data_IF_827988748548
#
_entry.id   IF_827988748548
#
_cell.length_a   1.000
_cell.length_b   1.000
_cell.length_c   1.000
_cell.angle_alpha   90.00
_cell.angle_beta   90.00
_cell.angle_gamma   90.00
#
_symmetry.space_group_name_H-M   'P 1'
#
loop_
_entity.id
_entity.type
_entity.pdbx_description
1 polymer ?
#
# COMPACT_ATOMS: atom_id res chain seq x y z
N UNK A 1 5.89 -6.35 17.27
CA UNK A 1 5.24 -6.73 16.17
C UNK A 1 4.13 -6.04 15.90
N UNK A 2 3.84 -5.50 14.84
CA UNK A 2 2.72 -4.66 14.14
C UNK A 2 1.45 -5.41 13.45
N UNK A 3 0.10 -5.21 13.70
CA UNK A 3 -0.99 -5.55 13.03
C UNK A 3 -1.12 -4.55 11.68
N UNK A 4 -1.37 -5.57 10.78
CA UNK A 4 -0.99 -4.58 9.29
C UNK A 4 -1.71 -5.37 8.39
N UNK A 5 -1.55 -4.74 7.12
CA UNK A 5 -2.39 -5.24 5.83
C UNK A 5 -1.23 -5.08 4.98
N UNK A 6 -1.44 -5.76 4.34
CA UNK A 6 -0.49 -6.42 3.12
C UNK A 6 -1.29 -6.17 2.14
N UNK A 7 -1.81 -5.18 0.86
CA UNK A 7 -2.25 -5.05 0.11
C UNK A 7 -1.29 -4.72 -1.37
N UNK A 8 -2.41 -5.12 -2.51
CA UNK A 8 -1.65 -5.08 -3.73
C UNK A 8 -2.77 -4.34 -4.64
N UNK A 9 -2.40 -2.91 -5.24
CA UNK A 9 -2.88 -2.71 -6.19
C UNK A 9 -2.59 -1.91 -7.39
N UNK A 10 -3.23 -2.40 -8.59
CA UNK A 10 -3.31 -1.60 -9.79
C UNK A 10 -3.61 -0.32 -9.77
N UNK A 11 -2.50 0.32 -10.59
CA UNK A 11 -2.68 1.99 -10.80
C UNK A 11 -2.16 1.68 -12.49
N UNK A 12 -2.97 2.76 -12.91
CA UNK A 12 -2.27 3.92 -14.36
C UNK A 12 -1.20 4.27 -14.28
N UNK A 13 -0.40 4.52 -14.99
CA UNK A 13 0.34 5.35 -14.73
C UNK A 13 0.26 7.00 -14.62
N UNK A 14 -0.94 7.71 -14.87
CA UNK A 14 -1.24 8.49 -14.45
C UNK A 14 -1.71 9.02 -13.14
N UNK A 15 -2.03 8.13 -12.62
CA UNK A 15 -2.18 8.42 -11.55
C UNK A 15 -1.26 8.06 -10.53
N UNK A 16 0.11 7.26 -10.86
CA UNK A 16 1.09 7.20 -10.28
C UNK A 16 2.18 8.13 -9.45
N UNK A 17 2.02 9.35 -9.72
CA UNK A 17 2.61 10.74 -9.04
C UNK A 17 1.53 10.57 -7.94
N UNK A 18 0.26 10.55 -8.03
CA UNK A 18 -0.57 10.76 -6.49
C UNK A 18 -0.41 9.83 -5.70
N UNK A 19 -0.89 8.38 -6.56
CA UNK A 19 -0.38 7.35 -5.27
C UNK A 19 0.59 7.21 -4.62
N UNK A 20 1.81 7.83 -5.23
CA UNK A 20 3.10 7.71 -4.98
C UNK A 20 3.39 8.71 -3.56
N UNK A 21 2.55 10.08 -3.94
CA UNK A 21 3.00 11.09 -3.16
C UNK A 21 2.19 10.49 -1.76
N UNK A 22 1.09 10.04 -1.53
CA UNK A 22 0.19 9.64 -0.28
C UNK A 22 0.91 8.71 0.03
N UNK A 23 1.79 7.80 -0.71
CA UNK A 23 2.25 7.03 -0.23
C UNK A 23 3.53 7.29 1.04
N UNK A 24 4.19 8.11 0.47
CA UNK A 24 5.39 8.88 0.59
C UNK A 24 4.56 10.01 2.19
N UNK A 25 3.60 10.55 1.71
CA UNK A 25 3.00 11.35 2.98
C UNK A 25 2.60 10.39 4.27
N UNK A 26 2.16 9.03 4.11
CA UNK A 26 1.78 8.12 4.70
C UNK A 26 2.73 7.27 5.70
N UNK A 27 4.05 7.59 4.52
CA UNK A 27 5.27 6.42 5.67
C UNK A 27 4.58 5.09 4.95
N UNK A 28 4.36 4.67 3.84
CA UNK A 28 4.27 3.59 3.33
C UNK A 28 4.74 2.48 2.74
N UNK A 29 5.52 1.40 3.08
CA UNK A 29 6.48 0.54 3.05
C UNK A 29 5.82 0.15 1.54
N UNK A 30 6.75 -0.18 0.03
CA UNK A 30 6.55 -0.69 -0.75
C UNK A 30 7.51 -1.80 -1.00
N UNK A 31 6.98 -2.99 -0.86
CA UNK A 31 8.37 -4.66 -0.85
C UNK A 31 8.44 -4.24 -2.53
N UNK A 32 7.67 -4.37 -2.77
CA UNK A 32 7.23 -4.87 -4.54
C UNK A 32 6.97 -3.63 -4.90
N UNK A 33 6.94 -3.21 -6.51
CA UNK A 33 6.21 -2.56 -7.61
C UNK A 33 6.95 -3.28 -8.75
N UNK A 34 5.92 -3.58 -9.51
CA UNK A 34 5.88 -4.32 -11.21
C UNK A 34 5.43 -3.14 -11.87
N UNK A 35 6.36 -3.04 -13.25
CA UNK A 35 5.84 -1.94 -14.61
C UNK A 35 5.36 -2.82 -15.37
N UNK A 36 4.50 -2.50 -16.11
CA UNK A 36 3.98 -3.07 -17.04
C UNK A 36 3.05 -2.32 -17.91
N UNK A 37 2.14 -2.63 -18.37
CA UNK A 37 0.60 -1.78 -19.03
C UNK A 37 0.43 -1.21 -17.93
N UNK A 38 0.26 -1.76 -16.42
CA UNK A 38 -0.19 -0.89 -15.20
C UNK A 38 0.41 -1.31 -14.43
N UNK A 39 0.88 -0.67 -13.12
CA UNK A 39 1.93 -0.65 -12.42
C UNK A 39 1.08 -1.47 -11.39
N UNK A 40 1.67 -2.75 -10.98
CA UNK A 40 1.36 -3.48 -10.02
C UNK A 40 2.06 -3.19 -8.75
N UNK A 41 1.40 -2.19 -7.39
CA UNK A 41 2.25 -1.89 -5.93
C UNK A 41 1.67 -2.72 -4.77
N UNK A 42 2.79 -3.62 -4.44
CA UNK A 42 2.66 -3.97 -2.81
C UNK A 42 2.74 -3.08 -1.86
N UNK A 43 1.75 -3.27 -0.79
CA UNK A 43 2.14 -1.82 0.60
C UNK A 43 2.26 -2.90 1.44
N UNK A 44 2.68 -2.52 2.68
CA UNK A 44 2.31 -2.92 3.77
C UNK A 44 2.61 -1.65 5.03
N UNK A 45 1.48 -1.75 5.58
CA UNK A 45 1.42 -0.71 6.72
C UNK A 45 0.77 -1.25 7.79
N UNK A 46 0.50 -0.13 8.88
CA UNK A 46 -0.46 -0.98 9.57
C UNK A 46 -1.74 -1.08 9.80
N UNK A 47 -2.63 -1.44 10.35
CA UNK A 47 -3.99 -1.25 9.97
C UNK A 47 -4.64 0.10 10.10
N UNK A 48 -4.26 0.71 11.25
CA UNK A 48 -4.90 2.11 10.99
C UNK A 48 -4.55 2.88 10.13
N UNK A 49 -3.44 2.54 9.61
CA UNK A 49 -2.41 3.43 8.58
C UNK A 49 -3.69 3.35 7.19
N UNK A 50 -3.77 2.06 7.04
CA UNK A 50 -4.45 1.92 5.78
C UNK A 50 -5.67 2.08 5.85
N UNK A 51 -6.46 2.46 6.71
CA UNK A 51 -7.76 2.90 6.90
C UNK A 51 -8.22 4.29 6.44
N UNK A 52 -7.11 4.88 6.79
CA UNK A 52 -6.62 6.24 6.36
C UNK A 52 -6.23 6.44 5.23
N UNK A 53 -4.92 5.75 4.75
CA UNK A 53 -4.83 5.53 3.51
C UNK A 53 -5.76 5.16 1.81
N UNK A 54 -6.76 4.23 2.32
CA UNK A 54 -7.64 3.78 1.39
C UNK A 54 -8.67 4.74 1.10
N UNK A 55 -8.90 5.26 2.44
CA UNK A 55 -10.11 6.33 1.90
C UNK A 55 -9.34 7.64 1.55
N UNK A 56 -8.32 7.81 1.98
CA UNK A 56 -7.68 9.08 0.84
C UNK A 56 -7.47 8.75 -0.49
N UNK A 57 -6.94 7.45 -0.89
CA UNK A 57 -6.70 7.34 -2.29
C UNK A 57 -8.16 7.14 -2.50
N UNK A 58 -9.13 6.67 -2.11
CA UNK A 58 -10.49 6.48 -3.03
C UNK A 58 -10.90 7.86 -3.46
N UNK A 59 -10.91 9.30 -2.47
CA UNK A 59 -11.44 10.55 -2.09
C UNK A 59 -10.70 10.97 -3.59
N UNK A 60 -9.40 10.83 -3.83
CA UNK A 60 -8.37 11.73 -4.27
C UNK A 60 -8.73 10.58 -5.66
N UNK A 61 -8.73 9.92 -6.18
CA UNK A 61 -9.06 9.47 -7.31
C UNK A 61 -10.67 9.02 -8.15
N UNK A 62 -11.51 9.63 -6.89
CA UNK A 62 -12.74 9.83 -7.38
C UNK A 62 -13.19 8.43 -7.14
N UNK A 63 -12.67 7.17 -6.55
CA UNK A 63 -13.36 6.31 -6.65
C UNK A 63 -12.69 4.89 -7.39
N UNK A 64 -11.93 5.19 -8.36
CA UNK A 64 -11.13 4.66 -9.37
C UNK A 64 -10.04 3.69 -8.81
N UNK A 65 -9.02 3.98 -8.10
CA UNK A 65 -8.16 3.07 -6.92
C UNK A 65 -8.82 2.52 -5.75
N UNK A 66 -8.73 1.45 -5.79
CA UNK A 66 -8.93 0.30 -4.91
C UNK A 66 -7.73 -0.63 -4.61
N UNK A 67 -7.76 -1.02 -3.62
CA UNK A 67 -6.55 -2.52 -3.66
C UNK A 67 -7.56 -3.75 -4.11
N UNK A 68 -6.20 -3.81 -4.73
CA UNK A 68 -7.31 -5.66 -6.00
C UNK A 68 -6.90 -6.96 -5.11
N UNK A 69 -6.09 -6.30 -3.52
CA UNK A 69 -6.25 -7.77 -2.78
C UNK A 69 -5.68 -7.05 -1.54
N UNK A 70 -6.16 -7.86 0.00
CA UNK A 70 -5.31 -7.20 0.79
C UNK A 70 -5.68 -8.43 1.71
N UNK A 71 -4.75 -8.82 2.50
CA UNK A 71 -4.65 -9.60 3.64
C UNK A 71 -4.16 -8.74 5.12
N UNK A 72 -4.48 -9.75 6.20
CA UNK A 72 -3.86 -9.14 7.24
C UNK A 72 -3.19 -10.02 7.82
N UNK A 73 -1.67 -9.07 8.47
CA UNK A 73 -0.41 -9.89 8.69
C UNK A 73 -0.13 -9.01 9.99
N UNK A 74 0.28 -10.14 10.14
CA UNK A 74 1.74 -9.28 11.15
C UNK A 74 3.14 -8.69 10.55
N UNK A 75 4.18 -7.76 11.62
CA UNK A 75 5.05 -7.50 10.95
C UNK A 75 6.13 -6.95 11.56
N UNK A 76 7.04 -6.57 11.49
CA UNK A 76 7.81 -6.43 12.24
C UNK A 76 9.60 -5.27 11.73
N UNK A 77 10.29 -4.40 11.87
CA UNK A 77 10.74 -3.97 11.50
C UNK A 77 11.99 -3.75 11.76
N UNK A 78 12.93 -4.42 11.29
CA UNK A 78 14.42 -4.76 11.70
C UNK A 78 15.66 -4.35 10.61
N UNK A 79 16.17 -3.90 11.24
CA UNK A 79 17.32 -2.63 10.04
C UNK A 79 16.75 -1.82 8.99
N UNK A 80 15.46 -1.06 9.20
CA UNK A 80 14.73 -0.51 8.01
C UNK A 80 14.40 -1.52 7.03
N UNK A 81 14.46 -3.26 7.44
CA UNK A 81 13.63 -4.38 6.73
C UNK A 81 12.66 -4.32 7.42
N UNK A 82 11.58 -4.45 6.43
CA UNK A 82 10.29 -5.34 7.12
C UNK A 82 10.40 -7.12 6.90
N UNK A 83 9.94 -7.20 7.84
CA UNK A 83 9.66 -9.35 7.52
C UNK A 83 8.21 -9.24 7.95
N UNK A 84 7.32 -9.87 7.08
CA UNK A 84 6.04 -10.07 7.34
C UNK A 84 5.88 -11.75 7.53
N UNK A 85 4.52 -11.52 8.70
CA UNK A 85 4.66 -13.07 9.19
C UNK A 85 2.57 -13.44 8.89
N UNK A 86 2.69 -13.95 8.70
CA UNK A 86 1.13 -14.60 7.86
C UNK A 86 0.51 -14.77 9.49
N UNK A 87 -0.68 -14.39 9.65
CA UNK A 87 -1.58 -14.64 10.82
C UNK A 87 -2.30 -16.21 10.38
#
# INVERSE_FOLDING_TARGET
>A
VYDGILAKWTIEYDSYGKFNYLIETFQVVRPSINYGEKIDILTVMKTSTFISFAKKILEESAGKIEPREKESIYFIVVDNEIKMIKK
#
